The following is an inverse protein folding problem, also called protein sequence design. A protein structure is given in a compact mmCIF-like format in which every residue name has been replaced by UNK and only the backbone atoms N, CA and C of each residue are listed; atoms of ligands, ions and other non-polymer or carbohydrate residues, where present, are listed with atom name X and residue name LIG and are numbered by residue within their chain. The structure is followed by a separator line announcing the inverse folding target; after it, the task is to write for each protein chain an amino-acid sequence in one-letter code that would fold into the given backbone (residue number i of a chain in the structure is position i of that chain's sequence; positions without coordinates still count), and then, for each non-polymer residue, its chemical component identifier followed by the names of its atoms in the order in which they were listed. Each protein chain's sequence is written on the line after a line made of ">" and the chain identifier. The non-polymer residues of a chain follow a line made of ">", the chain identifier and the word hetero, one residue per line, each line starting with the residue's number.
data_IF_022007307066
#
_entry.id   IF_022007307066
#
_cell.length_a   1.000
_cell.length_b   1.000
_cell.length_c   1.000
_cell.angle_alpha   90.00
_cell.angle_beta   90.00
_cell.angle_gamma   90.00
#
_symmetry.space_group_name_H-M   'P 1'
#
loop_
_entity.id
_entity.type
_entity.pdbx_description
1 polymer ?
#
# COMPACT_ATOMS: atom_id res chain seq x y z
N UNK A 1 -17.06 -16.27 -8.85
CA UNK A 1 -18.19 -16.93 -8.81
C UNK A 1 -18.24 -18.46 -10.23
N UNK A 2 -17.21 -18.83 -11.18
CA UNK A 2 -17.38 -19.93 -11.80
C UNK A 2 -16.78 -21.07 -11.41
N UNK A 3 -16.04 -21.44 -10.63
CA UNK A 3 -15.19 -22.63 -10.10
C UNK A 3 -16.44 -22.99 -9.11
N UNK A 4 -17.34 -22.37 -8.14
CA UNK A 4 -18.35 -22.97 -7.51
C UNK A 4 -19.29 -23.85 -8.68
N UNK A 5 -19.47 -23.53 -9.61
CA UNK A 5 -20.67 -24.50 -10.22
C UNK A 5 -19.69 -25.77 -11.65
N UNK A 6 -18.52 -25.96 -10.83
CA UNK A 6 -17.85 -27.06 -11.45
C UNK A 6 -17.07 -28.06 -10.77
N UNK A 7 -18.24 -28.00 -9.01
CA UNK A 7 -18.20 -29.04 -8.36
C UNK A 7 -16.63 -29.72 -7.98
N UNK A 8 -15.71 -28.30 -7.58
CA UNK A 8 -14.88 -28.71 -7.03
C UNK A 8 -14.18 -27.86 -5.62
N UNK A 9 -13.51 -29.07 -4.83
CA UNK A 9 -13.35 -28.18 -3.28
C UNK A 9 -12.72 -26.91 -3.53
N UNK A 10 -12.89 -26.11 -2.87
CA UNK A 10 -12.65 -24.54 -3.39
C UNK A 10 -11.84 -24.36 -1.87
N UNK A 11 -11.05 -23.30 -1.18
CA UNK A 11 -10.43 -23.29 0.19
C UNK A 11 -10.56 -22.01 -0.73
N UNK A 12 -11.06 -20.99 0.09
CA UNK A 12 -10.84 -19.33 -0.15
C UNK A 12 -9.49 -18.64 0.94
N UNK A 13 -8.27 -18.51 0.54
CA UNK A 13 -7.33 -17.87 1.10
C UNK A 13 -7.19 -16.30 0.77
N UNK A 14 -8.61 -15.80 0.40
CA UNK A 14 -8.43 -14.41 0.54
C UNK A 14 -7.69 -13.52 1.93
N UNK A 15 -6.91 -12.98 1.98
CA UNK A 15 -6.69 -11.81 3.06
C UNK A 15 -8.58 -11.12 3.09
N UNK A 16 -8.50 -11.63 4.70
CA UNK A 16 -9.77 -10.91 5.67
C UNK A 16 -9.95 -9.24 5.37
N UNK A 17 -8.85 -8.52 4.94
CA UNK A 17 -8.91 -7.50 4.90
C UNK A 17 -9.53 -7.00 3.28
N UNK A 18 -9.00 -7.50 2.67
CA UNK A 18 -9.33 -7.75 1.29
C UNK A 18 -10.86 -8.03 0.92
N UNK A 19 -11.11 -9.34 1.75
CA UNK A 19 -12.83 -9.96 1.73
C UNK A 19 -13.40 -8.58 2.45
N UNK A 20 -13.05 -7.52 3.02
CA UNK A 20 -14.20 -6.70 3.69
C UNK A 20 -14.11 -5.73 2.71
N UNK A 21 -13.25 -5.22 1.95
CA UNK A 21 -13.28 -4.35 0.75
C UNK A 21 -14.10 -4.73 -0.36
N UNK A 22 -14.29 -5.79 -0.95
CA UNK A 22 -14.92 -6.22 -1.51
C UNK A 22 -16.38 -6.52 -1.19
N UNK A 23 -16.56 -6.59 -0.14
CA UNK A 23 -18.26 -6.70 0.33
C UNK A 23 -18.59 -4.96 0.55
N UNK A 24 -17.34 -4.03 0.71
CA UNK A 24 -17.64 -2.65 1.00
C UNK A 24 -17.94 -2.16 -0.15
N UNK A 25 -17.40 -2.14 -1.20
CA UNK A 25 -17.69 -1.73 -2.53
C UNK A 25 -18.81 -2.60 -3.35
N UNK A 26 -19.05 -3.46 -3.26
CA UNK A 26 -20.36 -4.66 -3.44
C UNK A 26 -21.39 -3.25 -3.11
N UNK A 27 -21.38 -3.79 -1.87
CA UNK A 27 -22.80 -2.89 -1.34
C UNK A 27 -23.03 -1.23 -1.93
N UNK A 28 -21.83 -0.78 -1.58
CA UNK A 28 -21.90 0.85 -1.72
C UNK A 28 -22.21 1.16 -3.59
N UNK A 29 -21.89 0.00 -4.45
CA UNK A 29 -22.31 0.26 -5.95
C UNK A 29 -23.48 -0.15 -5.86
N UNK A 30 -24.55 -1.40 -5.44
CA UNK A 30 -25.31 -1.99 -5.06
C UNK A 30 -26.64 -0.67 -4.74
N UNK A 31 -26.16 0.34 -3.88
CA UNK A 31 -26.63 1.37 -3.25
C UNK A 31 -26.66 2.20 -4.08
N UNK A 32 -25.89 2.49 -5.48
CA UNK A 32 -25.86 3.75 -5.83
C UNK A 32 -24.88 4.43 -5.67
N UNK A 33 -23.86 3.99 -5.35
CA UNK A 33 -22.81 5.00 -4.65
C UNK A 33 -22.07 4.70 -5.89
N UNK A 34 -20.99 5.96 -6.31
CA UNK A 34 -19.62 5.94 -7.27
C UNK A 34 -18.41 5.40 -6.23
N UNK A 35 -18.10 4.42 -6.78
CA UNK A 35 -17.15 3.98 -5.81
C UNK A 35 -15.53 4.60 -6.22
N UNK A 36 -14.71 5.25 -5.64
CA UNK A 36 -13.30 5.45 -5.86
C UNK A 36 -12.44 4.61 -5.21
N UNK A 37 -11.90 4.22 -5.93
CA UNK A 37 -10.77 3.44 -5.46
C UNK A 37 -9.25 4.01 -5.43
N UNK A 38 -8.15 4.36 -4.47
CA UNK A 38 -7.07 4.82 -4.02
C UNK A 38 -6.04 3.87 -4.47
N UNK A 39 -5.40 3.76 -5.28
CA UNK A 39 -4.74 2.59 -5.59
C UNK A 39 -4.02 2.94 -6.94
N UNK A 40 -3.07 2.19 -7.40
CA UNK A 40 -2.37 1.58 -8.32
C UNK A 40 -3.49 0.40 -9.36
N UNK A 41 -3.84 1.37 -10.78
CA UNK A 41 -4.83 1.03 -11.56
C UNK A 41 -4.40 -0.33 -12.22
N UNK A 42 -3.17 -0.66 -12.49
CA UNK A 42 -2.59 -2.16 -12.93
C UNK A 42 -2.40 -3.41 -11.97
N UNK A 43 -2.83 -2.84 -10.53
CA UNK A 43 -2.30 -3.70 -9.09
C UNK A 43 -3.71 -4.86 -9.27
N UNK A 44 -3.09 -6.23 -9.12
CA UNK A 44 -3.67 -6.89 -8.95
C UNK A 44 -5.10 -7.45 -7.68
N UNK A 45 -4.93 -6.50 -6.67
CA UNK A 45 -5.46 -6.28 -5.29
C UNK A 45 -7.02 -5.13 -6.00
N UNK A 46 -6.44 -3.69 -6.81
CA UNK A 46 -7.15 -3.12 -7.15
C UNK A 46 -8.20 -3.81 -8.61
N UNK A 47 -7.44 -4.75 -9.61
CA UNK A 47 -8.38 -5.29 -10.51
C UNK A 47 -9.54 -6.36 -9.61
N UNK A 48 -9.28 -6.95 -8.37
CA UNK A 48 -9.88 -7.67 -7.75
C UNK A 48 -10.83 -7.01 -7.43
N UNK A 49 -10.86 -5.84 -7.01
CA UNK A 49 -11.73 -4.85 -6.11
C UNK A 49 -12.48 -4.07 -7.26
N UNK A 50 -12.37 -3.71 -8.25
CA UNK A 50 -12.86 -3.27 -9.21
C UNK A 50 -14.23 -4.65 -10.22
N UNK A 51 -13.69 -5.67 -9.58
CA UNK A 51 -14.80 -7.27 -9.72
C UNK A 51 -15.49 -6.99 -9.29
N UNK A 52 -15.73 -6.73 -7.99
CA UNK A 52 -16.88 -7.21 -7.12
C UNK A 52 -17.97 -5.39 -6.89
N UNK A 53 -17.21 -4.53 -7.89
CA UNK A 53 -18.46 -3.25 -8.22
C UNK A 53 -18.99 -3.73 -9.41
N UNK A 54 -20.54 -3.49 -9.20
CA UNK A 54 -21.56 -3.43 -10.02
C UNK A 54 -21.23 -2.27 -11.17
N UNK A 55 -21.15 -1.39 -10.98
CA UNK A 55 -21.10 -0.24 -11.79
C UNK A 55 -19.32 -0.09 -11.78
N UNK A 56 -19.30 0.56 -13.09
CA UNK A 56 -17.40 1.03 -13.26
C UNK A 56 -16.88 1.68 -11.86
N UNK A 57 -16.21 1.34 -11.16
CA UNK A 57 -15.36 2.05 -9.91
C UNK A 57 -14.28 3.54 -10.86
N UNK A 58 -14.10 4.55 -10.18
CA UNK A 58 -13.47 5.60 -10.19
C UNK A 58 -11.65 5.03 -9.59
N UNK A 59 -10.50 4.94 -10.44
CA UNK A 59 -9.15 4.45 -9.26
C UNK A 59 -8.96 5.37 -9.45
N UNK A 60 -7.86 6.17 -8.61
CA UNK A 60 -7.18 7.36 -8.43
C UNK A 60 -5.82 6.78 -7.93
N UNK A 61 -4.69 7.11 -8.62
CA UNK A 61 -3.47 7.19 -7.33
C UNK A 61 -2.64 8.30 -6.95
N UNK A 62 -3.05 9.68 -7.10
CA UNK A 62 -2.47 11.17 -6.91
C UNK A 62 -3.61 11.58 -6.53
N UNK A 63 -2.70 12.92 -6.03
CA UNK A 63 -3.50 14.21 -5.27
C UNK A 63 -4.20 14.81 -6.80
N UNK A 64 -2.85 14.76 -7.88
CA UNK A 64 -3.66 15.80 -9.00
C UNK A 64 -4.92 15.05 -9.68
N UNK A 65 -4.82 13.75 -9.78
CA UNK A 65 -5.95 12.82 -10.39
C UNK A 65 -7.42 13.19 -9.07
N UNK A 66 -7.49 13.19 -7.91
CA UNK A 66 -8.38 13.72 -7.48
C UNK A 66 -8.53 15.10 -7.62
N UNK A 67 -7.91 16.29 -7.50
CA UNK A 67 -8.54 17.51 -8.13
C UNK A 67 -8.93 17.55 -9.32
N UNK A 68 -8.72 16.85 -10.29
CA UNK A 68 -9.23 16.60 -11.81
C UNK A 68 -10.81 16.04 -11.60
N UNK A 69 -10.95 15.31 -10.52
CA UNK A 69 -12.42 15.06 -10.60
C UNK A 69 -13.11 15.54 -10.45
N UNK A 70 -14.06 15.66 -11.16
CA UNK A 70 -15.63 16.55 -11.63
C UNK A 70 -16.45 15.67 -11.72
N UNK A 71 -17.69 16.24 -11.44
CA UNK A 71 -19.26 15.77 -11.63
C UNK A 71 -19.97 14.61 -11.58
N UNK A 72 -20.02 14.23 -9.96
CA UNK A 72 -20.57 12.86 -9.95
C UNK A 72 -22.09 12.79 -10.12
N UNK A 73 -22.64 13.83 -11.05
CA UNK A 73 -24.01 13.70 -11.24
C UNK A 73 -24.86 13.85 -10.14
N UNK A 74 -24.21 14.61 -8.71
CA UNK A 74 -25.15 14.50 -7.56
C UNK A 74 -25.05 12.92 -6.90
N UNK A 75 -24.28 12.35 -7.02
CA UNK A 75 -24.38 10.63 -6.70
C UNK A 75 -23.57 10.81 -5.17
N UNK A 76 -23.34 10.11 -3.94
CA UNK A 76 -22.79 9.72 -2.96
C UNK A 76 -21.30 9.07 -3.82
N UNK A 77 -20.36 9.62 -2.51
CA UNK A 77 -18.73 8.82 -3.16
C UNK A 77 -18.86 7.53 -1.91
N UNK A 78 -18.59 6.61 -2.59
CA UNK A 78 -17.68 5.40 -1.01
C UNK A 78 -16.23 5.57 -1.76
N UNK A 79 -15.49 5.93 -0.87
CA UNK A 79 -13.69 5.65 -0.97
C UNK A 79 -13.29 4.43 -0.46
N UNK A 80 -12.55 4.25 -1.06
CA UNK A 80 -11.42 2.76 -0.75
C UNK A 80 -10.16 3.30 -0.78
N UNK A 81 -9.23 2.00 -0.43
CA UNK A 81 -8.36 2.33 -0.82
C UNK A 81 -7.80 0.31 -0.83
N UNK A 82 -6.49 0.76 -1.63
CA UNK A 82 -5.57 -0.56 -2.24
C UNK A 82 -4.95 -0.52 -0.34
N UNK A 83 -5.00 -2.06 0.32
CA UNK A 83 -4.65 -2.19 1.60
C UNK A 83 -2.83 -2.06 2.07
N UNK A 84 -2.63 -1.73 0.55
CA UNK A 84 -1.00 -1.33 0.92
C UNK A 84 -0.60 -0.05 -0.13
N UNK A 85 -1.45 0.66 0.37
CA UNK A 85 -1.49 2.35 -0.26
C UNK A 85 -0.74 2.95 1.12
N UNK A 86 0.10 4.32 0.14
CA UNK A 86 0.44 5.12 1.31
C UNK A 86 -0.30 5.56 1.79
N UNK A 87 -0.66 5.53 3.50
CA UNK A 87 -1.04 6.22 4.25
C UNK A 87 -1.10 7.76 4.10
N UNK A 88 -0.48 8.20 4.20
CA UNK A 88 -0.07 9.63 3.88
C UNK A 88 -0.82 10.60 2.84
N UNK A 89 -0.83 9.80 2.11
CA UNK A 89 -0.90 9.74 0.33
C UNK A 89 -2.18 9.78 0.48
N UNK A 90 -2.82 9.34 0.90
CA UNK A 90 -4.57 8.49 0.75
C UNK A 90 -5.10 9.71 1.67
N UNK A 91 -4.83 10.14 2.94
CA UNK A 91 -5.09 11.24 3.81
C UNK A 91 -5.37 12.81 2.74
N UNK A 92 -4.47 13.06 2.37
CA UNK A 92 -4.15 13.78 1.40
C UNK A 92 -5.13 14.20 0.17
N UNK A 93 -5.04 12.59 -0.55
CA UNK A 93 -6.35 12.45 -1.47
C UNK A 93 -7.77 12.98 -0.85
N UNK A 94 -7.66 12.59 0.13
CA UNK A 94 -9.37 12.27 0.78
C UNK A 94 -10.29 14.13 1.44
N UNK A 95 -8.81 14.39 2.08
CA UNK A 95 -8.45 15.87 2.42
C UNK A 95 -9.25 17.06 0.75
N UNK A 96 -8.64 16.37 -0.08
CA UNK A 96 -8.94 17.21 -1.37
C UNK A 96 -10.53 16.84 -1.46
N UNK A 97 -11.02 15.59 -1.63
CA UNK A 97 -11.90 15.38 -2.30
C UNK A 97 -13.42 15.56 -1.51
N UNK A 98 -12.42 16.02 -0.44
CA UNK A 98 -14.01 16.07 1.03
C UNK A 98 -13.82 17.67 0.58
N UNK A 99 -12.85 18.68 -0.02
CA UNK A 99 -13.41 19.64 0.01
C UNK A 99 -13.89 20.18 -1.11
N UNK A 100 -14.62 19.42 -2.05
CA UNK A 100 -15.00 19.52 -3.32
C UNK A 100 -16.58 19.59 -2.94
N UNK A 101 -17.00 19.19 -1.96
CA UNK A 101 -18.89 19.38 -1.39
C UNK A 101 -19.34 18.22 -1.94
N UNK A 102 -18.59 17.14 -2.20
CA UNK A 102 -19.38 15.51 -2.27
C UNK A 102 -19.97 15.33 -0.74
N UNK A 103 -20.39 14.44 -1.17
CA UNK A 103 -21.23 13.61 0.10
C UNK A 103 -20.85 12.59 -0.58
N UNK A 104 -19.70 12.01 0.86
CA UNK A 104 -18.04 11.33 0.85
C UNK A 104 -18.53 10.10 1.99
N UNK A 105 -19.06 8.81 1.50
CA UNK A 105 -18.34 7.59 2.49
C UNK A 105 -16.70 7.42 2.13
N UNK A 106 -15.87 7.22 3.54
CA UNK A 106 -14.76 7.70 3.42
C UNK A 106 -13.96 6.19 4.19
N UNK A 107 -14.11 4.91 3.98
CA UNK A 107 -13.41 3.65 4.37
C UNK A 107 -11.86 3.47 4.03
N UNK A 108 -11.19 3.96 5.24
CA UNK A 108 -10.09 3.59 5.44
C UNK A 108 -9.81 2.26 5.40
N UNK A 109 -9.06 1.57 4.17
CA UNK A 109 -9.06 0.02 4.09
C UNK A 109 -7.59 -0.45 4.36
N UNK A 110 -6.92 0.64 4.37
CA UNK A 110 -5.75 0.52 4.18
C UNK A 110 -5.27 -0.85 5.90
N UNK A 111 -4.20 -1.59 5.14
CA UNK A 111 -4.14 -2.93 6.57
C UNK A 111 -3.48 -1.86 7.72
N UNK A 112 -4.05 -2.23 9.27
CA UNK A 112 -2.92 -1.45 9.84
C UNK A 112 -2.07 -2.42 10.05
N UNK A 113 -1.41 -3.03 10.03
CA UNK A 113 0.09 -3.57 9.85
C UNK A 113 0.48 -2.97 9.06
N UNK A 114 0.35 -3.02 7.54
CA UNK A 114 0.66 -1.78 7.02
C UNK A 114 0.82 0.00 7.42
N UNK A 115 -0.35 0.46 7.58
CA UNK A 115 0.11 1.93 8.49
C UNK A 115 1.41 2.15 9.34
N UNK A 116 1.08 0.66 10.97
CA UNK A 116 1.78 0.97 11.53
C UNK A 116 3.20 0.29 10.79
N UNK A 117 3.60 -0.17 9.62
CA UNK A 117 5.07 -0.49 9.24
C UNK A 117 5.15 0.71 8.95
N UNK A 118 4.59 1.52 7.97
CA UNK A 118 5.08 3.16 7.19
C UNK A 118 5.47 4.02 8.21
N UNK A 119 4.76 4.19 9.05
CA UNK A 119 4.74 4.62 10.15
C UNK A 119 5.89 4.21 11.14
N UNK A 120 6.53 3.31 11.63
CA UNK A 120 7.88 3.36 11.93
C UNK A 120 8.84 3.22 11.36
N UNK A 121 8.91 2.64 9.91
CA UNK A 121 9.95 2.84 8.92
C UNK A 121 10.47 4.23 8.91
N UNK A 122 9.13 5.06 8.60
CA UNK A 122 9.71 6.72 8.59
C UNK A 122 10.45 6.96 9.68
N UNK A 123 9.97 6.73 11.13
CA UNK A 123 10.43 6.94 11.75
C UNK A 123 12.20 6.81 12.35
N UNK A 124 12.32 5.42 12.07
CA UNK A 124 13.62 5.03 12.16
C UNK A 124 14.34 5.62 10.64
N UNK A 125 13.80 5.96 10.17
CA UNK A 125 14.52 6.58 8.97
C UNK A 125 14.91 8.06 9.50
N UNK A 126 14.12 8.84 9.98
CA UNK A 126 14.51 10.24 9.85
C UNK A 126 15.99 10.26 11.61
N UNK A 127 15.92 8.96 12.20
CA UNK A 127 17.21 9.09 13.31
C UNK A 127 17.72 8.24 12.78
N UNK A 128 18.02 7.79 11.66
CA UNK A 128 19.26 6.82 11.09
C UNK A 128 20.02 7.65 9.92
N UNK A 129 21.15 7.38 9.62
CA UNK A 129 22.48 8.06 8.56
C UNK A 129 22.00 6.97 7.28
N UNK A 130 21.66 5.77 7.64
CA UNK A 130 21.40 5.12 5.97
C UNK A 130 20.28 3.96 6.79
N UNK A 131 19.42 3.75 6.02
CA UNK A 131 18.28 3.02 6.07
C UNK A 131 18.48 2.12 4.39
N UNK A 132 17.94 0.90 5.22
CA UNK A 132 18.23 -0.48 4.45
C UNK A 132 16.43 -1.13 3.91
N UNK A 133 15.56 -0.94 2.90
CA UNK A 133 14.33 -1.40 2.74
C UNK A 133 14.38 -3.06 1.78
N UNK A 134 14.73 -4.36 2.84
CA UNK A 134 14.33 -5.09 2.39
C UNK A 134 13.53 -5.99 1.51
N UNK A 135 13.11 -6.14 0.36
CA UNK A 135 11.92 -7.08 -0.38
C UNK A 135 12.12 -7.38 -1.79
N UNK A 136 11.03 -7.79 -2.13
CA UNK A 136 11.16 -7.49 -3.42
C UNK A 136 10.96 -6.58 -4.33
N UNK A 137 11.30 -6.46 -5.64
CA UNK A 137 11.82 -5.06 -6.57
C UNK A 137 9.84 -5.13 -7.06
N UNK A 138 9.10 -6.20 -6.77
CA UNK A 138 7.88 -6.24 -7.37
C UNK A 138 6.59 -5.68 -6.18
N UNK A 139 7.10 -5.76 -5.28
CA UNK A 139 6.28 -6.00 -4.30
C UNK A 139 5.55 -4.04 -3.82
N UNK A 140 4.82 -3.81 -3.96
CA UNK A 140 3.85 -2.65 -3.76
C UNK A 140 4.20 -2.48 -2.31
N UNK A 141 3.76 -2.86 -1.65
CA UNK A 141 4.41 -2.57 0.20
C UNK A 141 5.72 -2.19 0.30
N UNK A 142 6.78 -2.80 -0.08
CA UNK A 142 8.13 -2.68 -0.25
C UNK A 142 8.44 -1.48 -1.33
N UNK A 143 8.13 -1.11 -2.47
CA UNK A 143 8.45 -0.49 -2.73
C UNK A 143 7.85 1.37 -2.01
N UNK A 144 6.65 1.33 -1.13
CA UNK A 144 6.13 2.65 -0.93
C UNK A 144 6.47 2.48 1.22
N UNK A 145 7.55 1.55 1.04
CA UNK A 145 8.50 1.49 2.41
C UNK A 145 9.59 2.30 1.99
N UNK A 146 9.84 2.05 0.96
CA UNK A 146 11.28 2.56 0.07
C UNK A 146 10.98 3.83 -0.17
N UNK A 147 10.05 4.88 -0.74
CA UNK A 147 9.51 5.26 -0.80
C UNK A 147 9.08 6.76 0.36
N UNK A 148 9.15 5.90 1.64
CA UNK A 148 8.87 6.43 2.78
C UNK A 148 9.95 7.06 3.48
N UNK A 149 11.04 5.83 3.65
CA UNK A 149 12.02 6.01 3.80
C UNK A 149 13.32 6.89 3.13
N UNK A 150 12.94 6.96 1.61
CA UNK A 150 14.06 8.01 1.03
C UNK A 150 13.88 9.34 1.23
N UNK A 151 12.11 9.63 1.53
CA UNK A 151 11.79 10.89 2.06
C UNK A 151 12.42 11.44 3.14
N UNK A 152 12.72 10.82 3.88
CA UNK A 152 13.29 10.79 5.36
C UNK A 152 14.55 10.84 5.83
N UNK A 153 15.15 10.00 5.16
CA UNK A 153 16.87 9.37 5.05
C UNK A 153 17.38 9.43 3.38
N UNK A 154 18.05 10.28 2.99
CA UNK A 154 19.04 10.31 1.76
C UNK A 154 19.60 9.26 1.32
N UNK A 155 20.04 8.71 2.10
CA UNK A 155 21.00 7.24 2.31
C UNK A 155 19.67 5.99 2.63
N UNK A 156 19.20 6.13 1.62
CA UNK A 156 17.81 4.56 1.66
C UNK A 156 18.53 3.63 0.17
N UNK A 157 18.44 2.59 0.92
CA UNK A 157 19.06 1.65 -0.33
C UNK A 157 17.80 0.20 -0.19
N UNK A 158 17.54 0.08 -1.43
CA UNK A 158 16.74 -1.27 -1.70
C UNK A 158 17.56 -2.19 -2.08
N UNK A 159 16.90 -3.40 -1.39
CA UNK A 159 17.97 -4.98 -1.89
C UNK A 159 16.71 -5.77 -1.38
N UNK A 160 17.26 -6.72 -2.15
CA UNK A 160 16.71 -8.15 -1.98
C UNK A 160 17.22 -9.40 -1.17
N UNK A 161 18.44 -9.34 -1.77
CA UNK A 161 19.11 -10.15 -0.83
C UNK A 161 20.98 -9.09 -0.14
N UNK A 162 21.50 -10.25 0.67
CA UNK A 162 23.02 -9.49 1.07
C UNK A 162 23.65 -8.92 -0.19
N UNK A 163 23.31 -10.06 -1.24
CA UNK A 163 24.22 -10.02 -2.50
C UNK A 163 23.87 -8.18 -2.97
N UNK A 164 22.74 -7.58 -2.89
CA UNK A 164 22.67 -6.25 -3.62
C UNK A 164 23.36 -5.24 -2.59
N UNK A 165 24.19 -5.29 -1.44
CA UNK A 165 24.36 -4.59 -0.81
C UNK A 165 25.59 -4.31 -1.55
N UNK A 166 26.15 -3.18 -1.31
CA UNK A 166 27.78 -2.43 -1.46
C UNK A 166 28.73 -2.34 0.06
N UNK A 167 29.11 -3.08 0.64
CA UNK A 167 29.75 -2.77 1.81
C UNK A 167 30.41 -1.69 2.47
N UNK A 168 30.92 -1.06 1.44
CA UNK A 168 32.27 -0.21 1.32
C UNK A 168 31.55 1.06 1.24
N UNK A 169 30.36 1.06 0.85
CA UNK A 169 29.23 2.38 1.20
C UNK A 169 28.54 2.67 2.51
N UNK A 170 29.02 1.60 3.72
CA UNK A 170 28.25 1.29 4.93
C UNK A 170 28.83 1.82 5.85
N UNK A 171 30.39 1.61 6.21
CA UNK A 171 31.49 2.10 6.91
C UNK A 171 31.43 3.58 6.96
N UNK A 172 30.88 4.41 6.61
CA UNK A 172 30.94 6.05 6.91
C UNK A 172 29.67 6.21 8.07
N UNK A 173 28.71 5.16 8.26
CA UNK A 173 27.56 5.35 8.85
C UNK A 173 27.44 4.57 10.12
N UNK A 174 27.27 5.91 10.96
CA UNK A 174 27.40 5.49 12.66
C UNK A 174 25.69 4.73 12.65
N UNK A 175 24.93 5.14 11.71
CA UNK A 175 23.29 4.48 12.15
C UNK A 175 22.81 3.96 11.28
N UNK A 176 22.33 2.44 10.99
CA UNK A 176 21.77 2.18 10.19
C UNK A 176 20.29 1.36 10.56
N UNK A 177 19.27 1.93 9.87
CA UNK A 177 17.95 1.45 9.92
C UNK A 177 17.46 0.76 8.89
N UNK A 178 17.20 -0.69 9.36
CA UNK A 178 16.38 -1.67 8.78
C UNK A 178 14.44 -1.84 8.86
N UNK A 179 14.33 -1.79 7.72
CA UNK A 179 13.12 -2.49 7.40
C UNK A 179 12.84 -3.33 6.03
N UNK A 180 11.36 -4.08 6.48
CA UNK A 180 11.35 -5.41 5.35
C UNK A 180 9.77 -5.15 5.37
N UNK A 181 9.36 -5.52 3.87
CA UNK A 181 8.47 -5.86 3.45
C UNK A 181 7.65 -7.10 3.91
N UNK A 182 6.08 -6.69 3.83
CA UNK A 182 5.56 -7.66 4.03
C UNK A 182 5.51 -9.19 3.90
N UNK A 183 6.24 -9.79 2.75
CA UNK A 183 6.32 -11.18 2.67
C UNK A 183 7.61 -11.39 2.55
N UNK A 184 8.74 -10.23 3.08
CA UNK A 184 10.35 -10.95 2.73
C UNK A 184 10.59 -11.80 3.74
N UNK A 185 11.47 -12.90 3.57
CA UNK A 185 11.71 -14.43 4.75
C UNK A 185 12.06 -13.58 5.86
N UNK A 186 11.86 -13.77 6.74
CA UNK A 186 12.71 -13.84 7.88
C UNK A 186 14.12 -14.12 8.15
N UNK A 187 14.90 -15.44 7.18
CA UNK A 187 16.22 -15.66 7.06
C UNK A 187 16.99 -14.82 6.25
N UNK A 188 16.59 -14.29 5.64
CA UNK A 188 16.82 -12.76 4.82
C UNK A 188 17.16 -11.55 5.73
N UNK A 189 16.02 -11.42 6.66
CA UNK A 189 16.15 -10.20 7.12
C UNK A 189 17.52 -10.58 8.46
N UNK A 190 17.36 -11.94 9.08
CA UNK A 190 18.45 -12.09 9.97
C UNK A 190 19.83 -12.07 8.91
N UNK A 191 19.81 -12.73 7.99
CA UNK A 191 21.03 -12.32 7.81
C UNK A 191 21.83 -10.84 6.99
N UNK A 192 20.81 -9.78 6.70
CA UNK A 192 21.05 -8.82 6.41
C UNK A 192 21.70 -8.04 8.36
N UNK A 193 21.01 -8.26 8.88
CA UNK A 193 20.91 -7.93 10.70
C UNK A 193 22.21 -8.27 11.02
N UNK A 194 22.39 -9.38 10.99
CA UNK A 194 23.54 -10.68 11.33
C UNK A 194 24.85 -9.81 10.68
N UNK A 195 25.10 -9.66 9.40
CA UNK A 195 26.07 -8.90 8.69
C UNK A 195 26.29 -7.42 9.09
N UNK A 196 25.38 -6.36 9.26
CA UNK A 196 25.15 -4.54 9.45
C UNK A 196 25.75 -4.80 10.88
N UNK A 197 25.49 -5.70 11.74
CA UNK A 197 26.00 -5.44 12.95
C UNK A 197 27.44 -5.80 13.30
N UNK A 198 28.09 -6.89 12.26
CA UNK A 198 29.45 -7.31 12.56
C UNK A 198 30.66 -6.60 11.79
N UNK A 199 30.12 -5.19 11.01
CA UNK A 199 31.01 -4.22 10.61
C UNK A 199 31.02 -3.37 11.31
#
# INVERSE_FOLDING_TARGET
>A
MHLKKKKVNIVDATCPFVSKIHKIVKQASEDGKTVVIVGSDNHPEVEGIKGWCVSKPIVIESASEAEKLDNFGGKKLCIVSQTTFNYKKFKDIVDILSKKSYDIDVMNTICNATEERQTEAGTIARQSDAMLVIGGKHSSNTQKLYEICRKECENTYFIQTLDDLDLKQFQSFRSVGITAGASTPNNIIKEVQSYVRNE
#
